data_IF_196054048465
#
_entry.id   IF_196054048465
#
_cell.length_a   1.000
_cell.length_b   1.000
_cell.length_c   1.000
_cell.angle_alpha   90.00
_cell.angle_beta   90.00
_cell.angle_gamma   90.00
#
_symmetry.space_group_name_H-M   'P 1'
#
loop_
_entity.id
_entity.type
_entity.pdbx_description
1 polymer ?
#
# COMPACT_ATOMS: atom_id res chain seq x y z
N UNK A 1 1.22 -19.16 -8.76
CA UNK A 1 0.17 -17.99 -8.30
C UNK A 1 -0.33 -17.16 -9.66
N UNK A 2 -1.67 -17.45 -9.83
CA UNK A 2 -2.35 -16.08 -11.46
C UNK A 2 -2.75 -15.56 -10.87
N UNK A 3 -3.39 -14.31 -11.71
CA UNK A 3 -3.85 -12.77 -11.14
C UNK A 3 -4.86 -13.45 -10.87
N UNK A 4 -5.83 -13.99 -11.02
CA UNK A 4 -7.27 -14.30 -10.84
C UNK A 4 -7.43 -15.27 -9.00
N UNK A 5 -6.01 -15.60 -8.85
CA UNK A 5 -5.71 -15.68 -7.51
C UNK A 5 -5.65 -15.37 -6.37
N UNK A 6 -6.02 -13.77 -6.66
CA UNK A 6 -5.62 -12.67 -6.03
C UNK A 6 -3.68 -12.33 -5.22
N UNK A 7 -3.18 -12.45 -6.02
CA UNK A 7 -1.71 -12.59 -5.37
C UNK A 7 -1.62 -11.25 -4.65
N UNK A 8 -0.70 -12.00 -3.37
CA UNK A 8 -1.12 -11.22 -1.85
C UNK A 8 0.37 -11.15 -1.42
N UNK A 9 0.82 -9.75 -0.41
CA UNK A 9 1.91 -9.95 -0.17
C UNK A 9 2.16 -9.17 0.59
N UNK A 10 2.63 -9.12 2.03
CA UNK A 10 2.04 -8.77 3.25
C UNK A 10 3.95 -8.76 4.26
N UNK A 11 4.42 -7.56 4.73
CA UNK A 11 5.47 -7.17 5.18
C UNK A 11 4.86 -6.46 6.99
N UNK A 12 5.98 -6.57 7.76
CA UNK A 12 5.89 -6.57 9.04
C UNK A 12 6.79 -5.48 10.08
N UNK A 13 6.63 -4.96 11.44
CA UNK A 13 7.93 -4.56 11.55
C UNK A 13 7.36 -3.83 13.14
N UNK A 14 8.24 -4.35 13.94
CA UNK A 14 8.18 -4.01 15.34
C UNK A 14 8.56 -2.31 15.30
N UNK A 15 7.95 -1.77 16.62
CA UNK A 15 8.00 -0.19 16.53
C UNK A 15 8.12 0.26 17.70
N UNK A 16 8.98 0.40 18.76
CA UNK A 16 8.90 0.98 19.55
C UNK A 16 8.82 2.61 19.92
N UNK A 17 7.35 2.55 20.13
CA UNK A 17 6.79 4.05 20.03
C UNK A 17 5.23 3.61 20.12
N UNK A 18 4.64 4.89 21.15
CA UNK A 18 3.08 4.85 20.95
C UNK A 18 2.60 4.46 19.64
N UNK A 19 1.74 3.71 19.97
CA UNK A 19 0.29 3.59 18.48
C UNK A 19 -0.53 4.58 17.92
N UNK A 20 -0.47 6.01 18.61
CA UNK A 20 -0.90 7.40 18.22
C UNK A 20 0.29 7.80 17.66
N UNK A 21 1.50 7.81 18.04
CA UNK A 21 2.68 8.46 16.95
C UNK A 21 2.46 7.64 15.56
N UNK A 22 2.38 5.95 15.66
CA UNK A 22 2.88 5.25 14.61
C UNK A 22 1.17 5.26 13.76
N UNK A 23 0.08 5.67 14.34
CA UNK A 23 -0.92 5.94 13.47
C UNK A 23 -1.10 7.46 12.77
N UNK A 24 -0.24 8.14 13.50
CA UNK A 24 -0.96 9.52 12.58
C UNK A 24 0.57 9.31 11.01
N UNK A 25 1.54 8.45 11.30
CA UNK A 25 2.22 8.31 10.20
C UNK A 25 1.48 7.32 9.39
N UNK A 26 1.02 6.36 9.64
CA UNK A 26 0.21 5.44 8.77
C UNK A 26 -0.97 6.52 8.24
N UNK A 27 -1.45 7.08 8.42
CA UNK A 27 -2.69 7.87 8.11
C UNK A 27 -2.50 8.94 7.31
N UNK A 28 -0.84 9.59 6.96
CA UNK A 28 -0.33 10.67 6.17
C UNK A 28 -0.23 9.96 4.79
N UNK A 29 -1.16 9.88 3.64
CA UNK A 29 -0.70 9.31 2.85
C UNK A 29 0.29 9.61 1.40
N UNK A 30 0.88 10.89 2.06
CA UNK A 30 2.41 11.20 1.16
C UNK A 30 3.10 10.78 1.37
N UNK A 31 3.37 9.94 2.74
CA UNK A 31 4.35 9.56 3.81
C UNK A 31 4.92 8.80 2.84
N UNK A 32 4.29 7.57 2.28
CA UNK A 32 5.53 6.25 1.69
C UNK A 32 5.96 7.05 0.44
N UNK A 33 5.49 8.52 -0.57
CA UNK A 33 6.60 8.81 -1.24
C UNK A 33 8.13 9.46 -0.76
N UNK A 34 8.50 9.22 0.50
CA UNK A 34 9.73 9.23 1.00
C UNK A 34 10.33 8.13 0.94
N UNK A 35 10.18 7.22 1.07
CA UNK A 35 10.62 6.09 1.07
C UNK A 35 10.27 5.14 0.24
N UNK A 36 9.62 5.14 -0.93
CA UNK A 36 9.22 4.20 -1.74
C UNK A 36 9.50 4.96 -3.23
N UNK A 37 10.29 4.19 -4.20
CA UNK A 37 10.97 4.20 -5.80
C UNK A 37 9.84 4.72 -6.45
N UNK A 38 8.49 3.80 -6.16
CA UNK A 38 7.64 4.03 -7.32
C UNK A 38 6.50 5.08 -6.86
N UNK A 39 6.17 5.03 -5.67
CA UNK A 39 5.30 6.24 -5.17
C UNK A 39 5.79 7.35 -5.03
N UNK A 40 5.13 8.14 -5.90
CA UNK A 40 5.46 10.05 -6.09
C UNK A 40 4.66 10.84 -5.10
N UNK A 41 3.88 10.59 -4.82
CA UNK A 41 2.84 11.38 -3.63
C UNK A 41 1.35 11.07 -3.92
N UNK A 42 0.68 11.84 -3.01
CA UNK A 42 -0.44 11.86 -2.44
C UNK A 42 -1.64 12.90 -2.59
N UNK A 43 -2.55 13.09 -2.80
CA UNK A 43 -3.74 14.42 -2.17
C UNK A 43 -4.74 14.35 -2.24
N UNK A 44 -5.51 13.89 -1.22
CA UNK A 44 -6.97 14.29 -1.03
C UNK A 44 -7.91 14.78 -1.59
N UNK A 45 -8.21 14.44 -2.32
CA UNK A 45 -9.73 14.29 -3.54
C UNK A 45 -11.36 15.19 -2.07
N UNK A 46 -11.48 14.33 -1.11
CA UNK A 46 -12.29 14.56 -0.21
C UNK A 46 -12.29 14.88 1.01
N UNK A 47 -12.68 16.15 1.87
CA UNK A 47 -12.48 16.73 2.68
C UNK A 47 -12.37 15.83 4.44
N UNK A 48 -13.57 14.97 4.41
CA UNK A 48 -13.38 13.62 5.28
C UNK A 48 -12.47 12.68 4.47
N UNK A 49 -11.84 11.99 5.61
CA UNK A 49 -10.81 10.55 5.54
C UNK A 49 -11.54 9.45 6.06
N UNK A 50 -12.88 9.52 6.00
CA UNK A 50 -13.45 8.53 6.86
C UNK A 50 -13.36 7.12 5.34
N UNK A 51 -13.87 5.99 5.53
CA UNK A 51 -14.43 5.07 4.82
C UNK A 51 -15.44 5.89 3.69
N UNK A 52 -15.23 5.67 2.48
CA UNK A 52 -15.85 6.59 1.22
C UNK A 52 -14.62 7.10 0.91
N UNK A 53 -13.83 7.76 1.30
CA UNK A 53 -13.11 9.26 1.01
C UNK A 53 -11.98 8.61 0.01
N UNK A 54 -11.59 9.79 -1.28
CA UNK A 54 -10.87 9.34 -2.17
C UNK A 54 -9.77 10.25 -1.79
N UNK A 55 -8.52 9.43 -2.84
CA UNK A 55 -7.76 10.26 -2.99
C UNK A 55 -6.58 9.60 -3.93
N UNK A 56 -6.08 11.21 -4.62
CA UNK A 56 -5.15 10.91 -6.03
C UNK A 56 -3.92 10.30 -5.49
N UNK A 57 -3.19 9.15 -5.90
CA UNK A 57 -1.97 9.07 -6.15
C UNK A 57 -1.28 9.01 -7.28
N UNK A 58 -0.01 9.29 -7.43
CA UNK A 58 0.99 9.41 -8.12
C UNK A 58 2.21 8.45 -8.43
N UNK A 59 2.63 8.17 -9.41
CA UNK A 59 2.97 6.99 -9.63
C UNK A 59 4.70 7.26 -10.37
N UNK A 60 5.34 6.23 -10.57
CA UNK A 60 6.28 5.97 -11.68
C UNK A 60 6.87 4.39 -11.34
N UNK A 61 7.33 4.25 -12.73
CA UNK A 61 8.05 2.52 -12.82
C UNK A 61 8.86 3.14 -14.10
N UNK A 62 9.99 2.65 -14.07
CA UNK A 62 10.75 2.85 -15.42
C UNK A 62 10.15 1.79 -16.80
N UNK A 63 9.14 0.47 -16.12
CA UNK A 63 8.81 0.02 -17.27
C UNK A 63 7.38 0.87 -18.20
N UNK A 64 7.13 1.45 -17.35
CA UNK A 64 5.45 2.00 -17.06
C UNK A 64 5.44 3.42 -17.31
N UNK A 65 6.57 4.04 -16.70
CA UNK A 65 6.46 5.82 -17.01
C UNK A 65 5.44 6.18 -15.70
N UNK A 66 4.99 7.28 -15.82
CA UNK A 66 4.04 7.84 -14.76
C UNK A 66 2.82 8.08 -14.79
N UNK A 67 2.17 7.58 -13.99
CA UNK A 67 0.75 6.78 -13.87
C UNK A 67 0.07 7.64 -12.54
N UNK A 68 -1.71 8.34 -12.97
CA UNK A 68 -2.19 8.63 -11.21
C UNK A 68 -3.06 7.26 -10.95
N UNK A 69 -3.42 7.62 -9.83
CA UNK A 69 -4.92 5.98 -9.52
C UNK A 69 -5.28 7.34 -8.39
N UNK A 70 -6.95 6.96 -8.98
CA UNK A 70 -7.55 7.55 -7.30
C UNK A 70 -7.77 5.91 -6.47
N UNK A 71 -8.02 6.26 -5.22
CA UNK A 71 -7.79 5.25 -4.87
C UNK A 71 -9.01 5.57 -3.32
N UNK A 72 -9.96 4.93 -3.28
CA UNK A 72 -10.88 4.88 -1.76
C UNK A 72 -10.76 4.07 -0.79
N UNK A 73 -10.53 4.76 0.20
CA UNK A 73 -11.07 4.46 1.87
C UNK A 73 -11.79 3.18 1.87
N UNK A 74 -11.19 1.79 1.82
CA UNK A 74 -12.30 1.22 2.60
C UNK A 74 -12.36 0.15 3.99
N UNK A 75 -11.14 0.98 4.66
CA UNK A 75 -11.17 0.78 5.90
C UNK A 75 -10.53 1.77 6.94
N UNK A 76 -11.03 2.35 7.76
CA UNK A 76 -10.36 3.16 8.81
C UNK A 76 -11.16 2.94 10.30
N UNK A 77 -10.14 2.06 10.94
CA UNK A 77 -10.90 2.22 12.70
C UNK A 77 -9.06 2.84 13.10
N UNK A 78 -9.64 3.92 13.48
CA UNK A 78 -8.23 4.33 14.39
C UNK A 78 -7.67 3.21 15.60
N UNK A 79 -6.38 3.34 15.59
CA UNK A 79 -5.08 2.95 16.16
C UNK A 79 -5.27 1.30 15.68
N UNK A 80 -5.93 0.62 14.53
CA UNK A 80 -6.14 -0.32 14.31
C UNK A 80 -5.67 -0.74 12.77
N UNK A 81 -6.42 -0.14 12.21
CA UNK A 81 -6.27 -0.56 10.37
C UNK A 81 -6.70 0.66 9.50
N UNK A 82 -5.69 1.20 8.40
CA UNK A 82 -6.01 1.90 7.30
C UNK A 82 -5.66 1.38 6.15
N UNK A 83 -6.80 1.17 5.34
CA UNK A 83 -6.90 0.87 3.89
C UNK A 83 -7.23 1.33 2.90
N UNK A 84 -7.31 1.02 1.58
CA UNK A 84 -8.04 1.69 0.51
C UNK A 84 -7.91 0.37 -0.56
N UNK A 85 -9.16 0.41 -1.64
CA UNK A 85 -9.45 -0.01 -2.89
C UNK A 85 -8.42 0.82 -4.03
N UNK A 86 -8.06 0.58 -4.88
CA UNK A 86 -7.52 1.33 -5.95
C UNK A 86 -8.60 1.58 -7.45
N UNK A 87 -9.14 2.34 -7.37
CA UNK A 87 -9.65 2.55 -8.87
C UNK A 87 -11.13 2.48 -8.50
N UNK A 88 -11.64 1.37 -7.85
CA UNK A 88 -13.17 1.04 -7.90
C UNK A 88 -13.05 0.30 -6.20
N UNK A 89 -14.44 0.85 -5.37
CA UNK A 89 -14.49 0.45 -4.51
C UNK A 89 -14.69 -1.24 -4.07
N UNK A 90 -15.53 -1.67 -5.04
CA UNK A 90 -15.88 -3.11 -5.04
C UNK A 90 -15.26 -3.92 -5.89
N UNK A 91 -14.75 -3.09 -6.91
CA UNK A 91 -14.07 -3.99 -8.02
C UNK A 91 -12.55 -3.63 -8.30
N UNK A 92 -11.57 -3.36 -7.31
CA UNK A 92 -10.73 -2.72 -7.68
C UNK A 92 -9.57 -3.61 -8.23
N UNK A 93 -8.50 -2.85 -8.56
CA UNK A 93 -7.14 -3.16 -9.28
C UNK A 93 -5.93 -4.00 -8.61
N UNK A 94 -6.24 -3.11 -7.25
CA UNK A 94 -5.34 -3.38 -6.63
C UNK A 94 -5.90 -3.12 -4.89
N UNK A 95 -5.63 -3.66 -3.95
CA UNK A 95 -6.41 -2.70 -2.17
C UNK A 95 -4.59 -3.08 -1.91
N UNK A 96 -5.10 -2.16 -0.91
CA UNK A 96 -3.73 -1.74 0.38
C UNK A 96 -4.26 -1.79 1.59
N UNK A 97 -3.56 -2.15 2.58
CA UNK A 97 -3.96 -2.08 3.92
C UNK A 97 -2.49 -1.92 4.74
N UNK A 98 -2.91 -0.94 5.85
CA UNK A 98 -2.17 -1.46 7.28
C UNK A 98 -2.53 -1.81 8.62
N UNK A 99 -2.17 -2.54 9.16
CA UNK A 99 -2.85 -3.05 10.81
C UNK A 99 -2.02 -2.58 11.63
N UNK A 100 -2.70 -2.39 12.84
CA UNK A 100 -1.54 -2.28 13.89
C UNK A 100 -1.90 -2.85 14.89
N UNK A 101 -0.92 -3.02 15.83
CA UNK A 101 -1.44 -4.12 17.12
C UNK A 101 -0.52 -4.30 18.04
N UNK A 102 -0.55 -3.37 18.95
CA UNK A 102 0.04 -3.22 20.55
C UNK A 102 0.62 -4.38 20.89
N UNK A 103 1.48 -4.72 21.13
CA UNK A 103 2.64 -5.17 21.61
C UNK A 103 3.43 -5.18 22.56
N UNK A 104 3.54 -5.72 23.60
CA UNK A 104 4.38 -5.31 25.01
C UNK A 104 4.20 -3.47 25.13
N UNK A 105 5.48 -2.93 24.85
CA UNK A 105 5.62 -1.49 25.21
C UNK A 105 5.53 -0.72 23.37
N UNK A 106 5.19 -1.49 22.32
CA UNK A 106 5.00 -0.94 21.42
C UNK A 106 4.28 -1.17 20.61
N UNK A 107 4.39 -1.59 19.03
CA UNK A 107 3.65 -1.67 18.22
C UNK A 107 4.08 -2.41 16.95
N UNK A 108 3.14 -3.51 16.88
CA UNK A 108 3.52 -4.63 15.37
C UNK A 108 2.29 -3.51 13.88
N UNK A 109 3.58 -3.43 13.96
CA UNK A 109 2.77 -2.56 12.01
C UNK A 109 2.99 -3.88 10.56
N UNK A 110 2.02 -4.04 10.32
CA UNK A 110 1.86 -4.41 9.05
C UNK A 110 1.24 -3.69 7.39
N UNK A 111 2.27 -3.98 6.81
CA UNK A 111 1.61 -3.76 5.41
C UNK A 111 1.36 -4.60 4.64
N UNK A 112 0.14 -4.79 3.68
CA UNK A 112 -0.11 -5.59 2.94
C UNK A 112 -0.47 -5.04 1.98
N UNK A 113 -1.06 -5.76 0.56
CA UNK A 113 -1.39 -5.48 -0.62
C UNK A 113 -1.94 -6.81 -1.52
N UNK A 114 -2.87 -7.31 -2.65
CA UNK A 114 -3.67 -7.46 -2.78
C UNK A 114 -3.68 -7.00 -4.96
N UNK A 115 -3.42 -8.36 -5.25
CA UNK A 115 -3.70 -7.49 -6.89
C UNK A 115 -4.99 -8.42 -7.24
N UNK A 116 -5.78 -7.40 -8.33
CA UNK A 116 -7.24 -7.49 -8.63
C UNK A 116 -7.80 -7.31 -7.87
N UNK A 117 -9.46 -7.95 -8.55
CA UNK A 117 -9.61 -8.44 -8.97
C UNK A 117 -9.66 -7.77 -10.84
N UNK A 118 -9.87 -6.51 -10.45
CA UNK A 118 -10.12 -5.83 -11.87
C UNK A 118 -8.66 -6.03 -12.59
N UNK A 119 -8.61 -5.83 -13.70
CA UNK A 119 -7.26 -5.18 -14.80
C UNK A 119 -6.59 -4.04 -13.84
N UNK A 120 -5.24 -4.49 -14.47
CA UNK A 120 -4.32 -3.24 -13.68
C UNK A 120 -3.19 -3.11 -14.92
N UNK A 121 -2.95 -2.36 -14.72
CA UNK A 121 -1.36 -2.05 -15.55
C UNK A 121 -0.43 -3.76 -16.02
N UNK A 122 -0.48 -4.32 -15.19
CA UNK A 122 -0.23 -5.93 -14.84
C UNK A 122 -0.80 -6.50 -16.08
N UNK A 123 -1.97 -6.43 -15.75
CA UNK A 123 -2.46 -7.73 -17.01
C UNK A 123 -2.80 -7.45 -18.40
N UNK A 124 -1.76 -6.02 -18.61
CA UNK A 124 -1.63 -6.07 -20.19
C UNK A 124 -0.68 -6.81 -20.42
N UNK A 125 0.66 -6.72 -19.42
CA UNK A 125 2.01 -7.55 -19.48
C UNK A 125 1.46 -9.24 -19.97
N UNK A 126 0.43 -9.29 -18.87
CA UNK A 126 0.07 -11.01 -18.60
C UNK A 126 -0.51 -11.01 -19.87
N UNK A 127 -1.73 -10.52 -20.97
CA UNK A 127 -2.06 -10.42 -21.82
C UNK A 127 -1.20 -10.24 -23.16
N UNK A 128 -0.15 -9.69 -23.24
CA UNK A 128 1.44 -10.10 -23.94
C UNK A 128 1.85 -11.37 -24.16
N UNK A 129 1.66 -11.96 -22.50
CA UNK A 129 2.79 -12.78 -22.59
C UNK A 129 2.40 -14.15 -21.50
N UNK A 130 1.29 -14.33 -21.94
CA UNK A 130 0.71 -15.08 -20.91
C UNK A 130 0.85 -16.56 -20.25
N UNK A 131 2.23 -16.52 -21.20
CA UNK A 131 2.67 -18.25 -21.00
C UNK A 131 4.09 -17.63 -19.47
N UNK A 132 3.89 -16.52 -19.14
CA UNK A 132 4.72 -15.84 -18.47
C UNK A 132 4.28 -15.41 -17.16
N UNK A 133 2.81 -15.32 -17.18
CA UNK A 133 1.99 -14.92 -16.08
C UNK A 133 2.54 -14.90 -14.56
N UNK A 134 2.86 -16.10 -14.00
CA UNK A 134 3.44 -16.57 -12.77
C UNK A 134 4.85 -15.84 -12.99
N UNK A 135 5.52 -15.62 -13.21
CA UNK A 135 7.07 -14.68 -13.38
C UNK A 135 6.96 -13.53 -13.13
N UNK A 136 5.89 -12.78 -14.03
CA UNK A 136 5.49 -11.27 -13.90
C UNK A 136 5.10 -11.18 -12.91
N UNK A 137 4.02 -11.84 -11.89
CA UNK A 137 3.07 -11.82 -10.62
C UNK A 137 4.43 -11.98 -9.82
N UNK A 138 5.55 -12.82 -9.84
CA UNK A 138 6.48 -13.02 -8.62
C UNK A 138 7.37 -11.78 -8.21
N UNK A 139 7.98 -11.09 -9.95
CA UNK A 139 8.65 -9.77 -9.76
C UNK A 139 7.47 -8.87 -9.38
N UNK A 140 6.60 -9.13 -9.50
CA UNK A 140 6.34 -7.75 -9.45
C UNK A 140 5.78 -7.50 -7.81
N UNK A 141 5.37 -8.81 -6.92
CA UNK A 141 5.33 -9.04 -5.91
C UNK A 141 7.12 -8.95 -4.90
N UNK A 142 8.04 -8.83 -5.56
CA UNK A 142 8.93 -8.53 -4.99
C UNK A 142 9.37 -6.95 -5.19
N UNK A 143 8.80 -6.66 -6.14
CA UNK A 143 9.08 -5.03 -6.44
C UNK A 143 8.26 -4.46 -5.24
N UNK A 144 6.89 -5.01 -4.79
CA UNK A 144 5.85 -4.01 -3.60
C UNK A 144 6.85 -4.62 -2.28
N UNK A 145 7.05 -6.04 -1.90
CA UNK A 145 7.55 -5.97 -0.78
C UNK A 145 9.30 -5.19 -0.61
N UNK A 146 10.26 -4.86 -1.86
CA UNK A 146 10.66 -3.99 -1.69
C UNK A 146 10.50 -2.74 -0.92
N UNK A 147 9.91 -1.94 -1.91
CA UNK A 147 8.96 -0.76 -1.30
C UNK A 147 8.28 -0.56 0.04
N UNK A 148 7.47 -1.94 -0.03
CA UNK A 148 6.49 -1.63 1.44
C UNK A 148 7.80 -1.88 2.91
N UNK A 149 8.70 -3.22 2.54
CA UNK A 149 9.66 -2.81 3.89
C UNK A 149 10.90 -1.44 4.15
N UNK A 150 10.91 -0.44 2.21
CA UNK A 150 11.36 0.69 2.81
C UNK A 150 10.55 1.55 3.64
N UNK A 151 9.40 1.32 3.54
CA UNK A 151 8.08 2.52 4.20
C UNK A 151 8.10 1.66 5.39
N UNK A 152 8.31 1.05 5.92
CA UNK A 152 7.89 0.40 7.46
C UNK A 152 8.67 0.37 7.70
N UNK A 153 10.14 0.38 7.42
CA UNK A 153 11.25 0.86 8.04
C UNK A 153 11.22 2.25 8.12
N UNK A 154 11.35 3.23 7.40
CA UNK A 154 10.81 4.97 7.44
C UNK A 154 9.90 4.69 8.47
N UNK A 155 8.75 4.64 8.15
CA UNK A 155 7.82 4.74 9.58
C UNK A 155 8.76 4.28 11.06
N UNK A 156 9.05 3.08 11.54
CA UNK A 156 9.74 3.13 12.41
C UNK A 156 10.64 4.05 12.78
N UNK A 157 11.36 4.27 12.02
CA UNK A 157 12.90 5.32 12.38
C UNK A 157 11.98 6.70 12.89
N UNK A 158 11.32 7.31 11.98
CA UNK A 158 10.94 8.62 12.10
C UNK A 158 9.97 8.50 14.10
N UNK A 159 8.91 7.66 13.76
CA UNK A 159 8.11 6.77 15.38
C UNK A 159 8.75 7.26 16.44
N UNK A 160 10.40 6.14 16.54
CA UNK A 160 11.52 6.24 17.52
C UNK A 160 12.11 7.41 17.74
N UNK A 161 12.15 7.95 17.03
CA UNK A 161 12.70 9.35 16.86
C UNK A 161 12.12 10.86 17.24
N UNK A 162 10.35 10.75 17.10
CA UNK A 162 9.64 11.33 17.70
C UNK A 162 9.31 11.42 18.94
N UNK A 163 9.92 11.24 19.82
CA UNK A 163 9.89 11.34 20.99
C UNK A 163 10.79 11.97 21.73
#
# INVERSE_FOLDING_TARGET
MRYEDGPTVEVAVLIDAPIETVWELVTDINLPSRFSDEFRGAAWLDDDHDVGARFVGRNWHKAMGEWETVSIVNRYEPMRSFGWSVTDAENPSSSWWFELERTGDGVQLRQGTRMGPAPSGLTIAITAMPDKEERIIARRLEEFEVNMNATLDGIRQLAEHTT
#
